data_IF_573185436032
#
_entry.id   IF_573185436032
#
_cell.length_a   1.000
_cell.length_b   1.000
_cell.length_c   1.000
_cell.angle_alpha   90.00
_cell.angle_beta   90.00
_cell.angle_gamma   90.00
#
_symmetry.space_group_name_H-M   'P 1'
#
loop_
_entity.id
_entity.type
_entity.pdbx_description
1 polymer ?
#
# COMPACT_ATOMS: atom_id res chain seq x y z
N UNK A 1 -56.70 -12.56 -10.01
CA UNK A 1 -55.62 -11.73 -10.94
C UNK A 1 -53.92 -11.41 -9.54
N UNK A 2 -52.93 -12.40 -10.26
CA UNK A 2 -52.09 -12.35 -9.13
C UNK A 2 -51.29 -10.96 -8.94
N UNK A 3 -51.00 -10.67 -7.41
CA UNK A 3 -49.88 -9.42 -7.06
C UNK A 3 -48.83 -10.19 -7.34
N UNK A 4 -47.77 -9.23 -8.68
CA UNK A 4 -46.60 -9.52 -9.19
C UNK A 4 -45.62 -9.27 -7.75
N UNK A 5 -45.24 -10.10 -6.93
CA UNK A 5 -43.87 -9.83 -6.04
C UNK A 5 -42.49 -9.57 -6.80
N UNK A 6 -42.36 -7.87 -7.07
CA UNK A 6 -41.16 -8.10 -7.41
C UNK A 6 -40.20 -8.31 -6.05
N UNK A 7 -38.79 -9.24 -6.37
CA UNK A 7 -38.19 -9.74 -5.07
C UNK A 7 -37.19 -8.34 -4.51
N UNK A 8 -36.61 -8.45 -4.16
CA UNK A 8 -35.40 -7.63 -3.66
C UNK A 8 -34.22 -7.54 -4.62
N UNK A 9 -34.06 -6.58 -5.39
CA UNK A 9 -32.66 -6.72 -6.13
C UNK A 9 -31.73 -6.24 -5.25
N UNK A 10 -31.33 -7.13 -4.46
CA UNK A 10 -30.05 -7.04 -3.60
C UNK A 10 -29.17 -7.45 -4.31
N UNK A 11 -28.65 -6.61 -4.92
CA UNK A 11 -27.23 -6.73 -6.03
C UNK A 11 -25.76 -6.96 -4.89
N UNK A 12 -25.97 -7.87 -4.60
CA UNK A 12 -24.54 -8.33 -4.25
C UNK A 12 -23.45 -7.86 -4.49
N UNK A 13 -23.16 -6.49 -3.54
CA UNK A 13 -21.96 -6.39 -3.95
C UNK A 13 -20.78 -7.57 -3.79
N UNK A 14 -20.26 -7.22 -5.11
CA UNK A 14 -19.20 -8.44 -5.17
C UNK A 14 -18.09 -7.64 -4.82
N UNK A 15 -17.80 -8.31 -3.48
CA UNK A 15 -16.19 -8.50 -3.13
C UNK A 15 -15.19 -8.97 -4.11
N UNK A 16 -14.57 -8.18 -4.37
CA UNK A 16 -13.18 -8.42 -5.50
C UNK A 16 -12.43 -9.28 -4.33
N UNK A 17 -11.81 -10.38 -4.64
CA UNK A 17 -10.70 -10.41 -3.76
C UNK A 17 -9.66 -9.41 -3.14
N UNK A 18 -9.40 -8.95 -1.97
CA UNK A 18 -8.28 -7.47 -1.84
C UNK A 18 -7.02 -7.62 -1.78
N UNK A 19 -6.30 -6.79 -2.52
CA UNK A 19 -5.62 -6.37 -3.39
C UNK A 19 -4.08 -7.15 -1.95
N UNK A 20 -3.10 -7.60 -2.74
CA UNK A 20 -2.12 -8.70 -1.71
C UNK A 20 -1.06 -7.52 -2.31
N UNK A 21 -0.19 -7.17 -1.40
CA UNK A 21 0.89 -6.75 -2.00
C UNK A 21 1.91 -7.84 -1.12
N UNK A 22 2.93 -7.76 -1.83
CA UNK A 22 4.31 -8.84 -1.33
C UNK A 22 5.49 -8.09 -1.85
N UNK A 23 6.50 -8.84 -0.37
CA UNK A 23 8.01 -8.56 -0.18
C UNK A 23 8.52 -9.86 -0.97
N UNK A 24 9.52 -9.73 -1.14
CA UNK A 24 10.83 -10.74 -1.70
C UNK A 24 11.27 -11.56 -0.60
N UNK A 25 11.16 -11.13 0.84
CA UNK A 25 11.29 -12.31 1.93
C UNK A 25 11.06 -10.98 3.13
N UNK A 26 11.07 -11.91 4.26
CA UNK A 26 10.68 -11.10 5.75
C UNK A 26 9.46 -10.71 6.02
N UNK A 27 9.32 -10.58 7.42
CA UNK A 27 8.15 -10.02 7.38
C UNK A 27 7.70 -8.15 7.13
N UNK A 28 6.57 -8.54 6.68
CA UNK A 28 6.20 -6.79 6.56
C UNK A 28 6.10 -6.64 8.31
N UNK A 29 6.58 -5.31 8.69
CA UNK A 29 7.06 -4.75 9.88
C UNK A 29 5.84 -3.83 10.13
N UNK A 30 5.60 -3.14 9.15
CA UNK A 30 4.99 -1.31 9.45
C UNK A 30 4.44 -1.52 8.09
N UNK A 31 3.05 -0.76 8.36
CA UNK A 31 2.47 -0.09 7.08
C UNK A 31 1.60 1.29 7.14
N UNK A 32 1.89 2.36 6.42
CA UNK A 32 1.05 3.17 6.12
C UNK A 32 0.36 3.30 5.01
N UNK A 33 -1.21 4.09 5.11
CA UNK A 33 -1.56 4.36 3.57
C UNK A 33 -2.04 6.20 3.90
N UNK A 34 -2.19 5.98 2.39
CA UNK A 34 -2.66 7.84 2.23
C UNK A 34 -2.93 7.34 0.69
N UNK A 35 -5.09 7.62 0.57
CA UNK A 35 -5.36 7.54 -0.75
C UNK A 35 -5.19 6.23 -1.57
N UNK A 36 -4.87 6.07 -2.96
CA UNK A 36 -4.24 4.99 -3.58
C UNK A 36 -2.97 4.83 -3.59
N UNK A 37 -2.44 5.11 -2.17
CA UNK A 37 -0.38 4.65 -1.74
C UNK A 37 -0.89 4.22 -0.89
N UNK A 38 -0.04 3.22 -0.62
CA UNK A 38 0.54 1.70 0.75
C UNK A 38 1.97 2.21 0.37
N UNK A 39 3.00 2.51 1.61
CA UNK A 39 3.74 2.14 2.08
C UNK A 39 4.02 0.95 2.97
N UNK A 40 4.62 -0.20 2.13
CA UNK A 40 5.14 -0.96 3.63
C UNK A 40 6.84 -0.90 4.18
N UNK A 41 7.16 -1.42 5.23
CA UNK A 41 8.24 -1.21 5.64
C UNK A 41 8.68 -3.19 6.04
N UNK A 42 9.92 -3.77 5.28
CA UNK A 42 9.95 -5.86 5.85
C UNK A 42 11.16 -5.52 6.47
N UNK A 43 11.32 -6.67 7.01
CA UNK A 43 12.59 -7.65 7.00
C UNK A 43 13.44 -7.61 5.80
N UNK A 44 12.99 -8.10 4.66
CA UNK A 44 13.54 -8.16 4.14
C UNK A 44 14.56 -6.58 3.17
N UNK A 45 14.47 -5.42 4.58
CA UNK A 45 15.34 -4.40 4.30
C UNK A 45 15.01 -3.33 3.54
N UNK A 46 13.78 -3.51 2.61
CA UNK A 46 13.07 -2.47 1.61
C UNK A 46 11.85 -1.87 2.40
N UNK A 47 12.05 -0.64 1.69
CA UNK A 47 10.49 -0.18 2.07
C UNK A 47 9.95 -0.11 0.45
N UNK A 48 8.84 -0.62 0.18
CA UNK A 48 8.00 -0.20 -1.01
C UNK A 48 7.35 0.57 -0.72
N UNK A 49 6.95 1.38 -1.95
CA UNK A 49 5.04 2.13 -2.27
C UNK A 49 4.85 1.85 -3.12
N UNK A 50 3.46 1.03 -3.05
CA UNK A 50 2.05 0.37 -3.68
C UNK A 50 0.98 1.51 -4.73
N UNK A 51 1.05 1.55 -5.93
CA UNK A 51 -0.26 1.86 -6.23
C UNK A 51 -1.27 1.20 -6.38
N UNK A 52 -2.84 1.63 -5.59
CA UNK A 52 -4.04 0.97 -5.24
C UNK A 52 -4.68 1.08 -6.71
N UNK A 53 -4.27 1.94 -7.60
CA UNK A 53 -6.05 2.40 -8.15
C UNK A 53 -6.13 1.39 -8.91
N UNK A 54 -5.45 0.46 -9.22
CA UNK A 54 -6.30 -1.08 -9.32
C UNK A 54 -5.94 -1.91 -8.49
N UNK A 55 -7.49 -2.43 -7.89
CA UNK A 55 -7.16 -2.97 -7.06
C UNK A 55 -6.76 -4.52 -7.23
N UNK A 56 -7.60 -5.12 -8.24
CA UNK A 56 -6.75 -6.33 -9.27
C UNK A 56 -5.61 -6.13 -9.44
N UNK A 57 -4.88 -5.44 -9.58
CA UNK A 57 -3.02 -5.40 -10.01
C UNK A 57 -2.24 -4.48 -9.32
N UNK A 58 -2.47 -4.88 -7.94
CA UNK A 58 -1.47 -3.34 -6.86
C UNK A 58 -0.02 -3.62 -7.73
N UNK A 59 0.65 -2.72 -7.91
CA UNK A 59 2.08 -2.20 -8.62
C UNK A 59 2.84 -1.73 -7.39
N UNK A 60 4.17 -2.25 -7.28
CA UNK A 60 5.05 -1.29 -6.44
C UNK A 60 5.84 -0.54 -7.66
N UNK A 61 5.66 0.80 -7.18
CA UNK A 61 5.91 1.98 -7.90
C UNK A 61 7.27 2.46 -7.57
N UNK A 62 7.66 2.29 -6.37
CA UNK A 62 9.10 2.78 -5.81
C UNK A 62 9.61 1.01 -4.71
N UNK A 63 10.90 0.82 -4.93
CA UNK A 63 11.11 0.14 -3.81
C UNK A 63 12.52 0.53 -3.48
N UNK A 64 12.69 0.95 -2.02
CA UNK A 64 13.77 1.60 -1.54
C UNK A 64 14.35 0.42 -0.56
N UNK A 65 15.80 0.28 -0.73
CA UNK A 65 16.50 -0.43 -0.22
C UNK A 65 17.19 0.24 1.42
N UNK A 66 17.42 -0.40 1.80
CA UNK A 66 17.91 -0.54 3.28
C UNK A 66 19.14 -1.16 3.82
N UNK A 67 20.36 -0.47 4.39
CA UNK A 67 20.85 -2.14 5.08
C UNK A 67 20.35 -3.04 6.12
N UNK A 68 19.55 -2.47 7.00
CA UNK A 68 18.66 -3.58 7.85
C UNK A 68 17.17 -3.10 7.56
N UNK A 69 16.51 -3.66 8.77
CA UNK A 69 14.82 -4.19 8.50
C UNK A 69 14.58 -2.71 9.22
N UNK A 70 13.45 -2.35 8.11
CA UNK A 70 12.94 -0.98 8.04
C UNK A 70 11.97 -1.34 9.12
N UNK A 71 11.91 -0.84 10.50
CA UNK A 71 11.07 -0.88 11.71
C UNK A 71 10.21 -0.03 12.46
N UNK A 72 10.51 1.25 11.03
CA UNK A 72 9.31 2.46 11.60
C UNK A 72 9.08 3.01 9.97
N UNK A 73 8.35 3.90 9.98
CA UNK A 73 7.58 4.59 8.84
C UNK A 73 6.51 5.58 9.26
N UNK A 74 6.96 6.83 8.53
CA UNK A 74 5.93 7.77 8.17
C UNK A 74 5.78 8.54 7.03
N UNK A 75 4.90 8.59 6.29
CA UNK A 75 4.69 8.96 4.82
C UNK A 75 3.83 10.27 4.62
N UNK A 76 3.92 11.46 4.07
CA UNK A 76 2.88 12.07 3.50
C UNK A 76 2.83 12.45 1.93
N UNK A 77 2.56 13.29 1.49
CA UNK A 77 2.28 14.00 0.51
C UNK A 77 3.46 14.54 -0.29
N UNK A 78 4.79 14.79 1.03
CA UNK A 78 5.82 15.59 0.22
C UNK A 78 6.71 14.39 0.86
N UNK A 79 6.75 13.53 1.80
CA UNK A 79 8.28 13.16 2.50
C UNK A 79 8.03 11.27 2.82
N UNK A 80 8.38 10.47 2.94
CA UNK A 80 8.29 9.00 3.01
C UNK A 80 9.92 8.90 4.29
N UNK A 81 9.36 8.86 5.53
CA UNK A 81 10.65 8.62 6.51
C UNK A 81 10.80 6.88 7.03
N UNK A 82 11.92 6.23 6.45
CA UNK A 82 12.10 5.48 7.21
C UNK A 82 12.84 4.89 7.91
N UNK A 83 12.99 4.65 9.19
CA UNK A 83 13.77 4.17 10.70
C UNK A 83 14.32 2.72 10.60
N UNK A 84 15.66 2.11 10.04
CA UNK A 84 15.94 1.07 9.97
C UNK A 84 17.68 0.91 10.38
N UNK A 85 17.94 -0.51 10.93
CA UNK A 85 19.03 -0.19 12.51
C UNK A 85 18.67 0.66 13.52
N UNK A 86 20.11 1.81 13.53
CA UNK A 86 20.10 2.43 13.84
C UNK A 86 20.12 4.30 13.46
N UNK A 87 19.53 4.61 12.01
CA UNK A 87 19.31 5.39 11.56
C UNK A 87 18.12 5.80 11.00
N UNK A 88 17.67 6.79 9.76
CA UNK A 88 16.79 7.29 9.28
C UNK A 88 17.10 7.80 8.01
N UNK A 89 16.38 7.20 7.40
CA UNK A 89 16.35 8.27 5.57
C UNK A 89 15.28 8.36 5.74
N UNK A 90 15.17 9.51 4.46
CA UNK A 90 14.07 10.52 4.49
C UNK A 90 14.42 10.56 3.00
N UNK A 91 13.35 10.35 2.51
CA UNK A 91 12.87 10.41 0.83
C UNK A 91 11.51 11.80 0.98
N UNK A 92 11.97 12.56 -0.28
CA UNK A 92 11.12 13.46 -1.16
C UNK A 92 10.87 13.57 -1.85
N UNK A 93 9.28 13.58 -2.12
CA UNK A 93 8.66 13.37 -3.59
C UNK A 93 8.43 14.70 -4.04
N UNK A 94 9.04 14.71 -5.43
CA UNK A 94 9.14 15.90 -6.45
C UNK A 94 7.79 15.86 -6.80
N UNK A 95 7.03 16.66 -6.98
CA UNK A 95 5.94 17.24 -8.02
C UNK A 95 6.84 17.43 -9.01
N UNK A 96 6.46 17.52 -10.42
CA UNK A 96 6.88 17.54 -11.68
C UNK A 96 5.87 18.76 -12.02
N UNK A 97 6.75 19.91 -11.59
CA UNK A 97 6.38 21.22 -11.77
C UNK A 97 6.19 21.42 -13.45
N UNK A 98 4.95 21.53 -14.08
CA UNK A 98 4.38 21.69 -15.26
C UNK A 98 4.65 23.15 -15.82
#
# INVERSE_FOLDING_TARGET
>A
MALSSAGPEGGDAQVHAPPVVTHTGGAVLRVQMQGDRIVTGSRDKTAKVWDLRSPAEPRAVLTLPHEDWVTSLQFDEETLRCAWGADISTYFFRSAEA
#
